data_IF_858550626782
#
_entry.id   IF_858550626782
#
_cell.length_a   1.000
_cell.length_b   1.000
_cell.length_c   1.000
_cell.angle_alpha   90.00
_cell.angle_beta   90.00
_cell.angle_gamma   90.00
#
_symmetry.space_group_name_H-M   'P 1'
#
loop_
_entity.id
_entity.type
_entity.pdbx_description
1 polymer ?
#
# COMPACT_ATOMS: atom_id res chain seq x y z
N UNK A 1 -23.75 -3.17 -8.48
CA UNK A 1 -22.45 -3.25 -7.50
C UNK A 1 -22.20 -1.37 -7.29
N UNK A 2 -21.40 -1.28 -6.34
CA UNK A 2 -21.07 0.15 -6.15
C UNK A 2 -19.68 -0.17 -7.07
N UNK A 3 -19.36 1.07 -7.83
CA UNK A 3 -18.30 1.19 -8.45
C UNK A 3 -17.09 1.85 -7.72
N UNK A 4 -16.65 1.01 -6.39
CA UNK A 4 -15.34 1.49 -5.61
C UNK A 4 -14.26 1.94 -6.40
N UNK A 5 -13.54 1.24 -7.51
CA UNK A 5 -12.60 1.79 -8.00
C UNK A 5 -12.74 3.56 -8.53
N UNK A 6 -14.06 3.52 -9.17
CA UNK A 6 -14.37 4.71 -9.64
C UNK A 6 -14.46 5.73 -8.45
N UNK A 7 -15.19 5.62 -7.15
CA UNK A 7 -15.31 6.01 -6.75
C UNK A 7 -13.77 6.59 -5.57
N UNK A 8 -12.97 5.62 -5.78
CA UNK A 8 -11.67 6.06 -5.07
C UNK A 8 -10.68 6.93 -6.43
N UNK A 9 -11.01 6.58 -7.76
CA UNK A 9 -10.45 7.79 -8.69
C UNK A 9 -11.31 9.01 -8.34
N UNK A 10 -12.14 9.17 -8.33
CA UNK A 10 -12.85 10.68 -8.12
C UNK A 10 -12.55 11.04 -6.92
N UNK A 11 -12.06 10.60 -5.43
CA UNK A 11 -11.69 10.56 -4.74
C UNK A 11 -10.05 11.50 -4.40
N UNK A 12 -9.38 10.92 -5.04
CA UNK A 12 -7.99 10.97 -5.42
C UNK A 12 -7.99 12.20 -6.27
N UNK A 13 -8.78 12.64 -7.11
CA UNK A 13 -8.97 13.85 -7.96
C UNK A 13 -9.54 15.49 -7.04
N UNK A 14 -10.67 14.42 -6.42
CA UNK A 14 -10.73 15.39 -5.23
C UNK A 14 -9.29 16.13 -4.18
N UNK A 15 -8.77 15.47 -3.68
CA UNK A 15 -7.44 14.93 -2.95
C UNK A 15 -6.44 16.30 -3.92
N UNK A 16 -6.25 15.85 -5.38
CA UNK A 16 -5.52 16.45 -5.96
C UNK A 16 -5.94 17.74 -6.25
N UNK A 17 -7.45 18.70 -6.28
CA UNK A 17 -7.73 19.66 -6.04
C UNK A 17 -7.20 20.17 -5.29
N UNK A 18 -7.32 19.78 -3.46
CA UNK A 18 -7.11 20.31 -3.08
C UNK A 18 -5.55 20.88 -2.50
N UNK A 19 -4.38 20.03 -3.14
CA UNK A 19 -3.09 20.17 -3.48
C UNK A 19 -2.70 21.27 -4.34
N UNK A 20 -3.46 21.89 -5.26
CA UNK A 20 -3.40 22.82 -6.11
C UNK A 20 -4.43 24.27 -5.54
N UNK A 21 -4.90 24.16 -4.53
CA UNK A 21 -5.86 25.33 -4.33
C UNK A 21 -6.99 25.48 -4.41
N UNK A 22 -7.50 24.64 -5.12
CA UNK A 22 -9.08 24.52 -5.96
C UNK A 22 -9.97 23.69 -5.14
N UNK A 23 -11.04 24.58 -4.74
CA UNK A 23 -12.45 23.61 -4.09
C UNK A 23 -12.93 23.45 -5.09
N UNK A 24 -13.46 21.72 -4.89
CA UNK A 24 -13.67 20.84 -5.56
C UNK A 24 -15.38 20.97 -5.33
N UNK A 25 -16.70 20.86 -5.78
CA UNK A 25 -18.03 21.18 -5.87
C UNK A 25 -18.48 19.59 -6.31
N UNK A 26 -17.69 18.53 -6.71
CA UNK A 26 -18.64 17.35 -7.15
C UNK A 26 -18.71 16.31 -5.85
N UNK A 27 -17.94 16.04 -4.89
CA UNK A 27 -18.36 15.24 -3.54
C UNK A 27 -18.49 15.85 -2.30
N UNK A 28 -19.82 16.48 -2.82
CA UNK A 28 -20.37 17.47 -1.79
C UNK A 28 -20.33 16.85 0.05
N UNK A 29 -20.38 15.40 -0.22
CA UNK A 29 -20.84 14.61 1.11
C UNK A 29 -19.37 13.62 1.54
N UNK A 30 -18.10 13.87 0.92
CA UNK A 30 -16.96 13.70 1.35
C UNK A 30 -16.58 14.59 2.88
N UNK A 31 -17.10 14.16 4.10
CA UNK A 31 -16.60 14.75 5.27
C UNK A 31 -15.42 15.10 5.36
N UNK A 32 -14.72 14.21 5.55
CA UNK A 32 -12.90 14.81 5.39
C UNK A 32 -12.40 15.81 4.99
N UNK A 33 -13.42 15.77 3.51
CA UNK A 33 -12.25 16.79 2.67
C UNK A 33 -13.37 18.13 2.85
N UNK A 34 -13.85 18.46 4.10
CA UNK A 34 -14.46 19.37 4.55
C UNK A 34 -13.53 20.40 5.84
N UNK A 35 -12.72 19.44 6.29
CA UNK A 35 -12.04 19.46 7.35
C UNK A 35 -10.41 20.29 6.59
N UNK A 36 -10.88 22.41 6.80
CA UNK A 36 -9.71 22.80 6.99
C UNK A 36 -8.01 22.19 6.53
N UNK A 37 -7.93 21.40 8.26
CA UNK A 37 -6.48 20.98 8.00
C UNK A 37 -5.90 19.62 7.26
N UNK A 38 -6.90 19.35 6.51
CA UNK A 38 -6.39 18.37 5.49
C UNK A 38 -6.42 18.93 4.12
N UNK A 39 -6.91 20.35 3.81
CA UNK A 39 -6.80 20.78 2.35
C UNK A 39 -5.35 21.65 2.41
N UNK A 40 -4.54 21.42 3.18
CA UNK A 40 -3.10 22.00 3.33
C UNK A 40 -2.45 21.38 2.26
N UNK A 41 -1.47 21.69 1.12
CA UNK A 41 -0.37 21.17 0.62
C UNK A 41 0.78 20.50 1.48
N UNK A 42 0.83 19.56 1.78
CA UNK A 42 1.82 18.50 2.42
C UNK A 42 2.77 18.18 1.82
N UNK A 43 4.10 18.08 1.01
CA UNK A 43 5.06 17.74 0.20
C UNK A 43 4.17 16.66 -0.65
N UNK A 44 3.34 16.42 -1.94
CA UNK A 44 2.41 15.70 -2.58
C UNK A 44 3.42 15.37 -3.71
N UNK A 45 3.50 13.85 -3.69
CA UNK A 45 4.63 13.25 -4.52
C UNK A 45 4.29 13.15 -5.70
N UNK A 46 5.58 13.49 -6.88
CA UNK A 46 5.41 13.96 -7.86
C UNK A 46 4.30 13.27 -8.91
N UNK A 47 4.62 11.62 -8.93
CA UNK A 47 3.87 10.98 -9.96
C UNK A 47 2.36 10.83 -9.32
N UNK A 48 1.82 11.42 -8.07
CA UNK A 48 0.61 11.23 -7.89
C UNK A 48 0.28 12.21 -8.10
N UNK A 49 0.13 13.81 -8.11
CA UNK A 49 0.34 14.65 -8.96
C UNK A 49 0.08 14.96 -10.44
N UNK A 50 1.02 14.38 -11.28
CA UNK A 50 1.28 14.19 -12.49
C UNK A 50 0.05 13.12 -13.18
N UNK A 51 -0.10 11.91 -12.39
CA UNK A 51 -1.37 11.11 -12.47
C UNK A 51 -2.61 11.72 -12.49
N UNK A 52 -3.12 11.88 -11.37
CA UNK A 52 -4.06 12.62 -10.93
C UNK A 52 -4.50 14.05 -11.78
N UNK A 53 -3.26 14.92 -12.64
CA UNK A 53 -3.64 15.93 -13.35
C UNK A 53 -3.91 15.36 -14.15
N UNK A 54 -3.38 14.35 -14.92
CA UNK A 54 -3.74 13.55 -16.15
C UNK A 54 -5.88 13.12 -16.45
N UNK A 55 -5.55 12.49 -15.35
CA UNK A 55 -6.90 12.29 -14.82
C UNK A 55 -8.23 13.12 -15.07
N UNK A 56 -7.79 14.46 -14.03
CA UNK A 56 -8.43 15.67 -14.33
C UNK A 56 -8.52 16.24 -15.14
N UNK A 57 -7.79 15.99 -16.26
CA UNK A 57 -8.17 16.38 -17.69
C UNK A 57 -8.82 15.44 -18.62
N UNK A 58 -9.12 14.38 -18.46
CA UNK A 58 -9.84 13.26 -18.73
C UNK A 58 -8.70 12.69 -19.65
N UNK A 59 -7.42 12.79 -19.13
CA UNK A 59 -6.26 11.68 -19.83
C UNK A 59 -5.99 10.71 -19.40
N UNK A 60 -5.64 9.58 -20.05
CA UNK A 60 -4.93 8.56 -19.21
C UNK A 60 -3.48 8.52 -18.46
N UNK A 61 -3.51 8.41 -17.58
CA UNK A 61 -2.22 8.38 -16.93
C UNK A 61 -0.94 6.82 -17.11
N UNK A 62 -0.18 7.97 -17.36
CA UNK A 62 0.91 6.55 -18.52
C UNK A 62 2.44 6.83 -17.56
N UNK A 63 2.88 6.22 -16.75
CA UNK A 63 4.29 5.88 -16.11
C UNK A 63 4.42 4.72 -15.73
N UNK A 64 5.92 4.42 -15.14
CA UNK A 64 6.24 3.39 -14.99
C UNK A 64 6.76 3.35 -13.07
N UNK A 65 6.26 4.06 -12.65
CA UNK A 65 6.54 4.22 -11.36
C UNK A 65 6.38 2.93 -10.79
N UNK A 66 7.09 2.71 -9.88
CA UNK A 66 7.08 2.06 -8.50
C UNK A 66 6.93 2.33 -7.14
N UNK A 67 6.96 3.69 -7.32
CA UNK A 67 6.40 4.80 -5.95
C UNK A 67 6.20 4.30 -4.87
N UNK A 68 6.66 4.49 -3.60
CA UNK A 68 5.76 4.00 -2.17
C UNK A 68 4.38 4.52 -2.47
N UNK A 69 3.76 5.86 -2.70
CA UNK A 69 2.95 6.93 -2.56
C UNK A 69 1.65 5.48 -3.43
N UNK A 70 1.33 4.65 -3.69
CA UNK A 70 0.03 3.79 -3.76
C UNK A 70 -0.26 2.83 -2.83
N UNK A 71 0.89 2.27 -2.07
CA UNK A 71 0.79 1.56 -0.83
C UNK A 71 0.31 2.38 0.08
N UNK A 72 0.79 2.98 0.29
CA UNK A 72 0.92 3.85 1.97
C UNK A 72 -0.73 4.60 2.01
N UNK A 73 -1.31 4.27 0.89
CA UNK A 73 -2.85 4.85 1.15
C UNK A 73 -4.42 3.71 1.11
N UNK A 74 -3.96 2.50 0.87
CA UNK A 74 -4.91 1.49 0.48
C UNK A 74 -5.13 0.40 2.02
N UNK A 75 -4.54 0.90 3.04
CA UNK A 75 -4.99 0.41 4.36
C UNK A 75 -6.44 -0.10 4.63
N UNK A 76 -7.86 1.05 4.06
CA UNK A 76 -8.90 1.62 4.11
C UNK A 76 -9.65 0.20 3.79
N UNK A 77 -9.19 -0.40 2.57
CA UNK A 77 -9.83 -1.03 1.81
C UNK A 77 -9.97 -2.42 2.30
N UNK A 78 -9.17 -3.43 2.48
CA UNK A 78 -8.91 -4.42 3.22
C UNK A 78 -10.01 -4.15 4.71
N UNK A 79 -9.53 -2.95 5.55
CA UNK A 79 -10.26 -2.68 6.50
C UNK A 79 -12.28 -2.41 6.54
N UNK A 80 -12.29 -1.93 5.64
CA UNK A 80 -13.79 -2.08 5.29
C UNK A 80 -14.38 -3.18 4.39
N UNK A 81 -13.69 -4.03 3.82
CA UNK A 81 -13.60 -5.40 3.13
C UNK A 81 -14.35 -6.31 4.19
N UNK A 82 -13.30 -6.62 5.60
CA UNK A 82 -12.97 -7.65 6.54
C UNK A 82 -14.49 -6.80 7.46
N UNK A 83 -14.62 -5.65 7.28
CA UNK A 83 -15.86 -5.49 8.31
C UNK A 83 -17.43 -5.55 7.51
N UNK A 84 -17.43 -5.28 6.34
CA UNK A 84 -18.78 -5.37 5.91
C UNK A 84 -19.09 -6.65 5.30
N UNK A 85 -17.93 -7.77 5.22
CA UNK A 85 -18.32 -8.66 4.59
C UNK A 85 -18.93 -8.92 3.13
N UNK A 86 -19.26 -7.75 2.45
CA UNK A 86 -19.81 -7.98 1.03
C UNK A 86 -18.81 -7.55 -0.20
N UNK A 87 -17.43 -8.02 0.43
CA UNK A 87 -16.16 -7.68 -0.02
C UNK A 87 -15.42 -8.91 0.00
N UNK A 88 -15.04 -10.07 -0.77
CA UNK A 88 -14.50 -10.73 -0.98
C UNK A 88 -13.10 -10.70 -0.32
N UNK A 89 -11.98 -11.54 0.34
CA UNK A 89 -10.42 -10.87 -0.09
C UNK A 89 -10.08 -10.69 -1.09
N UNK A 90 -10.28 -11.50 -2.21
CA UNK A 90 -10.03 -11.42 -3.51
C UNK A 90 -10.64 -10.12 -4.47
N UNK A 91 -11.71 -10.07 -3.80
CA UNK A 91 -11.85 -8.41 -4.49
C UNK A 91 -11.43 -7.43 -3.73
N UNK A 92 -10.81 -7.94 -2.39
CA UNK A 92 -10.25 -6.08 -1.36
C UNK A 92 -8.86 -6.37 -2.03
N UNK A 93 -8.10 -7.83 -2.70
CA UNK A 93 -6.78 -7.08 -3.45
C UNK A 93 -6.80 -6.82 -4.42
N UNK A 94 -8.02 -7.26 -5.92
CA UNK A 94 -7.74 -6.73 -6.70
C UNK A 94 -8.15 -4.85 -6.79
N UNK A 95 -9.23 -4.62 -5.87
CA UNK A 95 -9.29 -3.27 -5.35
C UNK A 95 -8.44 -2.40 -5.26
N UNK A 96 -7.31 -3.08 -4.02
CA UNK A 96 -6.25 -2.16 -3.64
C UNK A 96 -5.18 -2.06 -4.79
N UNK A 97 -5.03 -2.97 -5.97
CA UNK A 97 -3.53 -2.87 -6.48
C UNK A 97 -4.49 -1.62 -7.41
N UNK A 98 -5.88 -1.98 -7.75
CA UNK A 98 -6.72 -1.06 -8.72
C UNK A 98 -6.16 0.50 -8.23
N UNK A 99 -6.51 0.43 -6.84
CA UNK A 99 -6.55 1.80 -6.37
C UNK A 99 -4.82 2.08 -6.38
N UNK A 100 -3.92 1.71 -5.87
CA UNK A 100 -2.66 2.16 -6.65
C UNK A 100 -2.17 2.17 -7.64
N UNK A 101 -2.33 1.58 -9.32
CA UNK A 101 -2.62 1.74 -10.14
C UNK A 101 -3.03 2.67 -11.11
N UNK A 102 -3.67 3.30 -10.42
CA UNK A 102 -4.17 4.65 -10.88
C UNK A 102 -3.04 5.98 -11.11
N UNK A 103 -1.99 5.87 -10.08
CA UNK A 103 -1.01 6.75 -9.85
C UNK A 103 0.85 5.87 -10.26
N UNK A 104 0.30 4.77 -9.82
CA UNK A 104 1.59 4.09 -9.94
C UNK A 104 1.74 2.25 -10.70
N UNK A 105 2.04 2.80 -11.89
CA UNK A 105 1.74 1.97 -12.96
C UNK A 105 2.56 0.50 -12.92
N UNK A 106 3.73 0.89 -12.68
CA UNK A 106 4.52 -0.59 -12.81
C UNK A 106 4.07 -1.76 -12.10
N UNK A 107 4.05 -2.64 -11.81
CA UNK A 107 3.84 -3.89 -11.22
C UNK A 107 3.97 -4.15 -9.88
N UNK A 108 4.97 -3.75 -9.61
CA UNK A 108 5.70 -3.80 -8.04
C UNK A 108 5.42 -2.20 -7.60
N UNK A 109 4.52 -1.30 -8.22
CA UNK A 109 3.80 -0.09 -7.76
C UNK A 109 2.99 -0.48 -7.00
N UNK A 110 2.06 -1.47 -7.61
CA UNK A 110 0.30 -2.00 -7.49
C UNK A 110 0.28 -3.44 -6.14
N UNK A 111 1.17 -4.55 -6.95
CA UNK A 111 1.24 -5.88 -6.48
C UNK A 111 2.03 -5.85 -5.16
N UNK A 112 2.56 -5.04 -4.14
CA UNK A 112 2.75 -5.17 -2.72
C UNK A 112 1.65 -4.51 -2.20
N UNK A 113 0.30 -4.09 -2.73
CA UNK A 113 -0.77 -3.09 -2.43
C UNK A 113 -2.13 -4.08 -2.58
N UNK A 114 -1.75 -5.06 -3.79
CA UNK A 114 -2.63 -6.20 -3.14
C UNK A 114 -2.44 -6.95 -1.94
N UNK A 115 -1.29 -7.36 -1.37
CA UNK A 115 -0.36 -8.59 -0.49
C UNK A 115 -0.48 -7.98 0.67
N UNK A 116 -0.53 -6.63 1.07
CA UNK A 116 -1.08 -5.61 1.86
C UNK A 116 -2.55 -5.94 2.16
N UNK A 117 -3.17 -5.96 1.47
CA UNK A 117 -4.66 -5.79 1.83
C UNK A 117 -5.19 -7.18 2.21
N UNK A 118 -4.20 -8.49 1.54
CA UNK A 118 -4.29 -9.43 2.20
C UNK A 118 -4.07 -9.63 3.58
N UNK A 119 -2.96 -9.44 4.13
CA UNK A 119 -2.56 -8.94 5.27
C UNK A 119 -3.35 -8.45 6.03
N UNK A 120 -3.59 -7.26 5.60
CA UNK A 120 -4.22 -6.55 6.77
C UNK A 120 -5.90 -7.35 6.98
N UNK A 121 -7.05 -7.85 5.57
CA UNK A 121 -7.78 -8.75 5.97
C UNK A 121 -7.77 -9.73 6.74
N UNK A 122 -6.93 -10.60 6.80
CA UNK A 122 -6.47 -11.71 7.93
C UNK A 122 -6.08 -11.64 8.83
N UNK A 123 -5.59 -10.31 9.48
CA UNK A 123 -5.31 -9.92 10.71
C UNK A 123 -6.47 -9.37 10.90
N UNK A 124 -7.40 -8.95 10.41
CA UNK A 124 -8.91 -8.40 11.09
C UNK A 124 -10.04 -9.62 11.45
N UNK A 125 -9.37 -10.54 10.52
CA UNK A 125 -10.50 -11.79 10.56
C UNK A 125 -10.18 -12.52 11.56
N UNK A 126 -9.06 -12.48 12.75
CA UNK A 126 -8.77 -13.11 13.59
C UNK A 126 -8.21 -12.06 15.06
N UNK A 127 -9.07 -12.68 15.84
CA UNK A 127 -9.10 -11.96 17.23
C UNK A 127 -7.09 -11.42 17.58
N UNK A 128 -6.69 -12.67 17.68
CA UNK A 128 -5.25 -13.41 17.97
C UNK A 128 -4.60 -13.77 17.05
N UNK A 129 -3.31 -13.18 16.28
CA UNK A 129 -2.57 -13.81 15.33
C UNK A 129 -1.55 -13.85 15.78
N UNK A 130 -0.76 -15.04 15.64
CA UNK A 130 0.61 -15.32 15.88
C UNK A 130 1.60 -14.94 14.82
N UNK A 131 3.47 -14.67 15.03
CA UNK A 131 4.00 -14.50 14.11
C UNK A 131 3.95 -15.80 13.21
N UNK A 132 3.84 -16.91 13.10
CA UNK A 132 3.35 -18.03 12.61
C UNK A 132 2.22 -17.75 11.89
N UNK A 133 0.93 -17.07 12.05
CA UNK A 133 0.26 -17.19 11.32
C UNK A 133 0.58 -15.57 10.37
N UNK A 134 0.77 -14.95 10.87
CA UNK A 134 1.34 -13.39 10.01
C UNK A 134 2.52 -14.02 8.45
N UNK A 135 3.36 -14.83 8.74
CA UNK A 135 4.27 -15.31 8.31
C UNK A 135 3.61 -16.61 6.69
N UNK A 136 2.55 -17.08 7.79
CA UNK A 136 1.53 -17.53 6.83
C UNK A 136 0.68 -17.09 5.91
N UNK A 137 -0.03 -15.59 6.11
CA UNK A 137 -0.53 -14.72 5.03
C UNK A 137 0.18 -13.90 4.32
N UNK A 138 1.57 -13.56 4.78
CA UNK A 138 2.47 -13.45 3.24
C UNK A 138 2.83 -14.51 2.74
N UNK A 139 3.09 -15.73 3.11
CA UNK A 139 2.92 -17.07 1.74
C UNK A 139 1.77 -16.75 1.00
N UNK A 140 0.56 -16.93 1.62
CA UNK A 140 -0.36 -17.57 1.41
C UNK A 140 -0.99 -16.49 -0.04
N UNK A 141 -0.88 -15.57 0.50
CA UNK A 141 -0.69 -13.83 -0.11
C UNK A 141 0.20 -14.01 -1.35
N UNK A 142 1.35 -13.89 -1.38
CA UNK A 142 2.12 -14.09 -2.66
C UNK A 142 1.54 -15.78 -3.51
N UNK A 143 1.45 -16.32 -3.22
CA UNK A 143 0.78 -17.53 -3.68
C UNK A 143 -0.04 -17.20 -4.59
N UNK A 144 -1.82 -16.44 -4.28
CA UNK A 144 -2.69 -16.09 -4.42
C UNK A 144 -2.50 -15.02 -5.56
N UNK A 145 -1.35 -13.90 -5.34
CA UNK A 145 -1.05 -12.86 -6.40
C UNK A 145 -0.64 -13.59 -7.78
N UNK A 146 -0.14 -14.98 -7.64
CA UNK A 146 0.89 -15.62 -8.79
C UNK A 146 -0.81 -15.82 -9.36
N UNK A 147 -1.45 -16.42 -9.14
CA UNK A 147 -3.05 -16.90 -9.71
C UNK A 147 -3.72 -15.57 -10.47
N UNK A 148 -3.81 -14.06 -9.30
CA UNK A 148 -4.30 -13.42 -9.76
C UNK A 148 -3.77 -12.34 -10.84
N UNK A 149 -2.41 -12.19 -10.74
CA UNK A 149 -1.94 -11.90 -11.60
C UNK A 149 -1.09 -12.36 -12.55
N UNK A 150 -1.45 -13.43 -13.12
CA UNK A 150 0.08 -14.62 -13.90
C UNK A 150 0.76 -13.68 -14.64
N UNK A 151 0.34 -12.86 -15.49
CA UNK A 151 1.25 -11.85 -16.69
C UNK A 151 2.27 -10.97 -15.80
N UNK A 152 2.41 -11.13 -14.27
CA UNK A 152 3.28 -10.14 -13.70
C UNK A 152 4.20 -11.29 -12.50
N UNK A 153 3.93 -12.59 -12.95
CA UNK A 153 4.36 -13.77 -12.06
C UNK A 153 6.25 -13.14 -11.78
N UNK A 154 7.05 -12.77 -13.13
CA UNK A 154 7.80 -12.26 -12.59
C UNK A 154 8.18 -10.85 -11.17
N UNK A 155 7.58 -10.26 -11.61
CA UNK A 155 7.16 -9.24 -10.28
C UNK A 155 6.95 -9.84 -9.17
N UNK A 156 6.04 -10.57 -9.11
CA UNK A 156 5.84 -11.17 -7.83
C UNK A 156 7.35 -11.92 -7.63
N UNK A 157 7.62 -12.61 -8.07
CA UNK A 157 8.91 -13.67 -7.56
C UNK A 157 9.55 -12.76 -6.89
N UNK A 158 10.26 -11.51 -7.88
CA UNK A 158 10.54 -10.25 -7.20
C UNK A 158 10.34 -10.07 -6.34
N UNK A 159 8.78 -9.53 -5.52
CA UNK A 159 8.68 -8.82 -4.66
C UNK A 159 8.81 -10.11 -3.39
N UNK A 160 8.99 -11.35 -3.75
CA UNK A 160 8.75 -13.02 -2.80
C UNK A 160 10.37 -12.28 -2.82
N UNK A 161 11.00 -12.54 -3.39
CA UNK A 161 12.52 -12.42 -3.15
C UNK A 161 12.86 -11.56 -1.79
N UNK A 162 12.56 -10.30 -2.29
CA UNK A 162 12.67 -8.99 -1.21
C UNK A 162 12.22 -9.59 0.14
N UNK A 163 10.87 -9.61 0.00
CA UNK A 163 10.28 -10.04 1.67
C UNK A 163 10.96 -11.69 2.50
N UNK A 164 11.19 -12.67 1.69
CA UNK A 164 12.09 -13.34 1.95
C UNK A 164 13.44 -12.73 2.30
N UNK A 165 14.00 -12.18 2.15
CA UNK A 165 15.09 -11.21 2.43
C UNK A 165 15.17 -10.84 3.39
N UNK A 166 13.96 -9.77 3.82
CA UNK A 166 13.33 -9.15 4.77
C UNK A 166 13.30 -9.63 6.20
N UNK A 167 12.74 -11.18 6.00
CA UNK A 167 12.77 -11.98 6.81
C UNK A 167 13.70 -12.42 7.67
N UNK A 168 14.50 -12.64 6.69
CA UNK A 168 15.75 -13.50 6.75
C UNK A 168 16.65 -11.90 8.01
N UNK A 169 16.75 -11.12 7.30
CA UNK A 169 17.21 -9.94 8.36
C UNK A 169 16.80 -9.39 9.51
N UNK A 170 15.73 -10.27 10.09
CA UNK A 170 15.58 -9.71 11.39
C UNK A 170 15.23 -10.74 12.33
N UNK A 171 16.24 -11.42 12.14
CA UNK A 171 16.70 -13.10 12.98
C UNK A 171 18.40 -12.79 12.87
N UNK A 172 18.86 -11.41 12.34
CA UNK A 172 20.41 -10.94 12.25
C UNK A 172 20.82 -10.12 13.60
N UNK A 173 21.80 -10.36 13.80
CA UNK A 173 22.52 -9.34 14.88
C UNK A 173 22.99 -7.38 14.49
N UNK A 174 22.34 -7.34 13.13
CA UNK A 174 22.85 -6.16 12.92
C UNK A 174 22.07 -5.09 13.37
N UNK A 175 21.81 -3.83 13.16
CA UNK A 175 21.07 -2.41 13.71
C UNK A 175 20.29 -2.59 12.67
N UNK A 176 18.41 -2.13 13.16
CA UNK A 176 17.58 -1.67 12.26
C UNK A 176 17.91 -0.93 11.21
N UNK A 177 18.51 -0.29 11.36
CA UNK A 177 19.36 1.10 10.02
C UNK A 177 20.10 0.17 8.93
N UNK A 178 21.20 -0.65 9.31
CA UNK A 178 21.85 -1.58 8.66
C UNK A 178 20.87 -2.47 7.64
N UNK A 179 19.75 -3.31 8.49
CA UNK A 179 19.12 -3.94 7.70
C UNK A 179 18.06 -3.44 6.87
N UNK A 180 17.37 -2.46 7.38
CA UNK A 180 16.66 -1.78 6.63
C UNK A 180 17.52 -0.82 5.10
N UNK A 181 18.64 -0.44 5.34
CA UNK A 181 19.64 -0.43 4.06
C UNK A 181 19.51 -1.74 2.96
N UNK A 182 20.18 -2.67 3.79
CA UNK A 182 19.78 -3.96 3.15
C UNK A 182 18.67 -4.41 2.36
N UNK A 183 17.69 -3.59 2.55
CA UNK A 183 16.42 -4.23 2.16
C UNK A 183 16.21 -3.23 0.93
N UNK A 184 16.15 -1.61 1.06
CA UNK A 184 16.21 -1.08 0.49
C UNK A 184 15.64 0.66 0.99
N UNK A 185 15.83 1.66 0.73
CA UNK A 185 15.52 2.87 1.13
C UNK A 185 13.80 3.34 1.53
N UNK A 186 13.32 2.31 1.43
CA UNK A 186 11.77 2.41 1.33
C UNK A 186 10.82 3.31 0.43
N UNK A 187 11.50 3.74 -0.64
CA UNK A 187 10.78 4.96 -1.94
C UNK A 187 10.15 4.27 -2.87
N UNK A 188 10.49 2.69 -3.41
CA UNK A 188 9.40 2.07 -3.52
C UNK A 188 8.50 1.18 -2.71
N UNK A 189 7.37 0.45 -3.91
CA UNK A 189 6.16 0.08 -2.91
C UNK A 189 6.93 -1.45 -2.31
N UNK A 190 7.69 -2.66 -3.30
CA UNK A 190 7.67 -3.24 -2.38
C UNK A 190 9.14 -3.29 -1.40
N UNK A 191 9.64 -2.09 -1.63
CA UNK A 191 10.94 -1.89 -0.31
C UNK A 191 9.86 -1.51 1.18
N UNK A 192 8.59 -0.68 0.61
CA UNK A 192 7.87 -0.15 1.59
C UNK A 192 7.50 -1.56 2.47
N UNK A 193 6.73 -2.41 1.78
CA UNK A 193 5.88 -4.03 1.67
C UNK A 193 7.13 -4.37 2.80
N UNK A 194 8.59 -4.87 2.25
CA UNK A 194 9.33 -5.61 2.90
C UNK A 194 9.86 -4.89 3.78
N UNK A 195 10.26 -3.61 4.42
CA UNK A 195 10.30 -3.17 5.32
C UNK A 195 10.00 -3.20 6.38
N UNK A 196 8.14 -2.73 6.21
CA UNK A 196 6.95 -3.12 6.72
C UNK A 196 7.02 -4.79 7.71
N UNK A 197 7.23 -5.82 6.47
CA UNK A 197 7.40 -6.87 7.31
C UNK A 197 8.72 -7.54 7.89
N UNK A 198 9.89 -6.82 7.96
CA UNK A 198 10.97 -6.96 8.31
C UNK A 198 10.98 -6.54 9.93
N UNK A 199 9.92 -5.17 10.07
CA UNK A 199 9.48 -4.54 11.52
C UNK A 199 8.78 -5.25 12.46
N UNK A 200 7.71 -5.95 11.83
CA UNK A 200 6.40 -6.91 12.47
C UNK A 200 7.37 -8.41 12.83
N UNK A 201 8.14 -8.64 11.90
CA UNK A 201 8.72 -10.09 12.34
C UNK A 201 9.75 -9.98 13.26
N UNK A 202 10.77 -9.04 13.16
CA UNK A 202 11.70 -8.77 14.58
C UNK A 202 10.82 -8.38 15.77
N UNK A 203 10.06 -7.31 16.13
CA UNK A 203 8.97 -6.95 16.89
C UNK A 203 7.87 -7.59 17.27
N UNK A 204 7.64 -8.65 16.92
CA UNK A 204 6.19 -9.53 16.88
C UNK A 204 5.54 -8.82 18.10
N UNK A 205 4.34 -8.70 18.70
CA UNK A 205 4.44 -8.17 20.02
C UNK A 205 4.45 -6.62 20.51
N UNK A 206 5.77 -6.32 19.70
CA UNK A 206 5.70 -5.08 20.50
C UNK A 206 5.91 -3.97 19.70
N UNK A 207 4.55 -3.23 19.29
CA UNK A 207 4.32 -1.95 18.71
C UNK A 207 5.16 -1.12 18.23
N UNK A 208 5.60 -0.29 19.13
CA UNK A 208 6.49 1.03 19.71
C UNK A 208 7.40 0.65 19.12
N UNK A 209 8.18 -0.94 19.37
CA UNK A 209 9.18 -1.04 18.57
C UNK A 209 9.52 -1.06 17.31
N UNK A 210 8.60 -1.74 16.62
CA UNK A 210 8.06 -2.04 15.28
C UNK A 210 8.07 -0.77 14.47
N UNK A 211 7.28 0.17 15.15
CA UNK A 211 7.00 1.73 14.24
C UNK A 211 8.58 2.19 14.51
N UNK A 212 9.09 2.25 15.64
CA UNK A 212 10.11 3.29 15.89
C UNK A 212 11.07 2.35 14.95
N UNK A 213 11.61 0.94 14.51
CA UNK A 213 12.36 0.67 13.69
C UNK A 213 12.15 1.04 12.07
N UNK A 214 10.67 1.10 12.00
CA UNK A 214 9.99 1.32 10.61
C UNK A 214 10.44 3.47 10.10
N UNK A 215 10.33 3.64 11.16
CA UNK A 215 10.20 5.99 10.96
C UNK A 215 11.58 6.23 11.20
N UNK A 216 12.82 5.11 12.03
CA UNK A 216 14.34 6.20 11.71
C UNK A 216 15.52 5.00 11.63
N UNK A 217 15.41 5.48 9.78
CA UNK A 217 15.99 5.01 8.85
C UNK A 217 16.86 5.57 8.02
N UNK A 218 17.82 6.01 7.38
CA UNK A 218 17.78 6.94 6.30
C UNK A 218 17.14 7.17 4.78
N UNK A 219 16.15 6.66 5.02
CA UNK A 219 15.13 6.32 4.28
C UNK A 219 13.90 7.30 3.44
N UNK A 220 12.76 6.78 2.75
CA UNK A 220 11.55 7.44 3.38
C UNK A 220 11.13 7.18 4.03
#
# INVERSE_FOLDING_TARGET
>A
NPNYQYGICMAYIEWYLTQIGKKSGKYKDCWIAKLPELNIRRAPGQTCMESLYSLYKGWEPQNNSKGCGGIMRIAPIPLFAAVNKRMSITDAMKLAASASEITHQHPLGFLPSALESYIIYNLMEKEESSLTDFKNYVDDGLAILRVMFPEHDIHVGELKSLIEKAIKLADNSLSDVENIENIGGGWTAEETLAIAVYCIVKYYGDFEKAVIAAVNHGGD
#
